data_IF_168814200415
#
_entry.id   IF_168814200415
#
_cell.length_a   1.000
_cell.length_b   1.000
_cell.length_c   1.000
_cell.angle_alpha   90.00
_cell.angle_beta   90.00
_cell.angle_gamma   90.00
#
_symmetry.space_group_name_H-M   'P 1'
#
loop_
_entity.id
_entity.type
_entity.pdbx_description
1 polymer ?
#
# COMPACT_ATOMS: atom_id res chain seq x y z
N UNK A 1 -13.24 -19.66 -8.88
CA UNK A 1 -11.97 -18.60 -8.07
C UNK A 1 -12.74 -17.37 -7.41
N UNK A 2 -11.94 -17.58 -6.09
CA UNK A 2 -12.34 -17.15 -5.05
C UNK A 2 -11.83 -15.93 -5.38
N UNK A 3 -12.14 -14.74 -4.48
CA UNK A 3 -11.00 -13.48 -4.29
C UNK A 3 -11.60 -13.03 -3.57
N UNK A 4 -11.01 -12.04 -2.54
CA UNK A 4 -10.92 -11.25 -0.98
C UNK A 4 -9.80 -10.28 -1.38
N UNK A 5 -11.03 -9.24 -0.95
CA UNK A 5 -10.34 -7.96 -0.60
C UNK A 5 -9.98 -7.06 0.52
N UNK A 6 -8.96 -6.76 1.41
CA UNK A 6 -8.66 -5.23 1.97
C UNK A 6 -8.43 -4.49 1.69
N UNK A 7 -9.83 -2.89 2.44
CA UNK A 7 -9.22 -1.69 2.15
C UNK A 7 -8.43 -1.59 3.08
N UNK A 8 -6.80 -1.11 2.88
CA UNK A 8 -6.12 -0.81 3.40
C UNK A 8 -5.58 0.68 4.04
N UNK A 9 -6.33 0.97 3.06
CA UNK A 9 -5.85 2.81 3.58
C UNK A 9 -7.56 3.65 2.47
N UNK A 10 -8.52 4.22 3.35
CA UNK A 10 -9.06 5.48 2.83
C UNK A 10 -8.28 6.41 2.69
N UNK A 11 -8.99 7.01 0.39
CA UNK A 11 -8.66 8.29 0.09
C UNK A 11 -8.40 9.20 1.21
N UNK A 12 -7.54 10.20 1.12
CA UNK A 12 -6.99 11.22 1.75
C UNK A 12 -7.13 12.80 1.18
N UNK A 13 -7.99 13.73 1.17
CA UNK A 13 -8.27 14.98 0.68
C UNK A 13 -7.20 15.48 0.93
N UNK A 14 -6.64 16.75 -0.63
CA UNK A 14 -5.81 17.21 -0.23
C UNK A 14 -5.52 18.34 1.10
N UNK A 15 -4.63 18.30 1.43
CA UNK A 15 -4.75 18.95 2.91
C UNK A 15 -2.97 19.78 2.39
N UNK A 16 -2.95 21.17 2.77
CA UNK A 16 -1.48 21.85 3.20
C UNK A 16 -0.56 21.17 4.12
N UNK A 17 0.38 21.37 3.96
CA UNK A 17 1.49 20.78 5.28
C UNK A 17 2.19 21.68 5.23
N UNK A 18 1.95 23.00 6.50
CA UNK A 18 2.76 23.82 7.14
C UNK A 18 4.42 22.68 7.54
N UNK A 19 5.13 23.19 6.51
CA UNK A 19 6.66 23.20 7.07
C UNK A 19 6.97 21.54 7.65
N UNK A 20 6.59 20.55 7.19
CA UNK A 20 7.21 19.31 8.00
C UNK A 20 7.23 17.97 6.94
N UNK A 21 8.15 18.43 5.40
CA UNK A 21 8.58 18.04 4.77
C UNK A 21 9.36 16.72 5.33
N UNK A 22 9.22 15.79 5.07
CA UNK A 22 10.00 13.97 5.47
C UNK A 22 9.00 13.14 6.83
N UNK A 23 7.69 13.45 6.74
CA UNK A 23 7.07 13.36 8.07
C UNK A 23 6.08 12.33 7.20
N UNK A 24 5.52 11.51 7.71
CA UNK A 24 4.49 10.02 7.57
C UNK A 24 2.99 11.24 8.06
N UNK A 25 2.05 11.11 7.09
CA UNK A 25 0.94 11.80 7.72
C UNK A 25 -0.26 11.02 7.30
N UNK A 26 -0.15 9.71 6.92
CA UNK A 26 -0.96 8.41 6.82
C UNK A 26 -0.26 7.33 7.73
N UNK A 27 -0.76 6.44 8.70
CA UNK A 27 -0.76 4.94 8.85
C UNK A 27 -1.54 4.31 8.94
N UNK A 28 -1.74 3.34 8.76
CA UNK A 28 -2.69 2.33 8.83
C UNK A 28 -2.37 0.82 9.04
N UNK A 29 -3.06 -0.03 9.89
CA UNK A 29 -2.57 -1.19 10.15
C UNK A 29 -3.78 -2.10 10.71
N UNK A 30 -3.76 -3.20 9.93
CA UNK A 30 -4.81 -4.00 9.37
C UNK A 30 -3.96 -5.40 10.14
N UNK A 31 -5.04 -5.82 10.80
CA UNK A 31 -4.43 -6.90 11.40
C UNK A 31 -5.21 -8.23 10.47
N UNK A 32 -4.37 -9.41 10.17
CA UNK A 32 -5.12 -10.90 9.65
C UNK A 32 -5.57 -10.60 8.44
N UNK A 33 -4.62 -10.24 7.61
CA UNK A 33 -5.15 -10.46 5.87
C UNK A 33 -4.17 -12.15 5.68
N UNK A 34 -5.37 -12.87 5.21
CA UNK A 34 -5.02 -14.58 4.35
C UNK A 34 -4.09 -14.48 3.89
N UNK A 35 -3.36 -14.95 3.30
CA UNK A 35 -2.60 -15.15 2.07
C UNK A 35 -2.71 -16.84 1.98
N UNK A 36 -3.53 -17.38 1.03
CA UNK A 36 -3.60 -18.58 0.40
C UNK A 36 -1.90 -18.76 -0.07
N UNK A 37 -1.54 -20.19 -0.12
CA UNK A 37 -0.35 -20.01 -0.86
C UNK A 37 -0.24 -20.19 -1.89
N UNK A 38 -1.16 -20.34 -2.89
CA UNK A 38 -0.93 -20.02 -4.92
C UNK A 38 -1.54 -18.69 -4.50
N UNK A 39 -2.10 -18.03 -3.76
CA UNK A 39 -2.57 -17.03 -4.49
C UNK A 39 -1.49 -15.64 -4.88
N UNK A 40 -2.22 -14.89 -5.87
CA UNK A 40 -2.46 -13.77 -7.12
C UNK A 40 -2.40 -12.82 -5.36
N UNK A 41 -1.51 -11.18 -5.20
CA UNK A 41 -1.69 -10.68 -4.47
C UNK A 41 -1.63 -9.23 -5.81
N UNK A 42 -2.73 -8.25 -5.56
CA UNK A 42 -2.41 -7.31 -6.35
C UNK A 42 -3.11 -6.07 -5.20
N UNK A 43 -1.97 -5.09 -5.68
CA UNK A 43 -2.60 -3.61 -4.71
C UNK A 43 -3.15 -2.53 -6.07
N UNK A 44 -4.26 -2.09 -5.40
CA UNK A 44 -5.26 -1.46 -6.11
C UNK A 44 -6.16 -0.42 -5.90
N UNK A 45 -6.37 0.65 -6.81
CA UNK A 45 -7.27 1.84 -6.07
C UNK A 45 -8.65 1.61 -5.59
N UNK A 46 -9.24 -0.06 -6.50
CA UNK A 46 -10.45 -0.42 -6.53
C UNK A 46 -10.95 -1.73 -5.84
N UNK A 47 -11.97 -1.97 -4.74
CA UNK A 47 -11.99 -3.15 -4.22
C UNK A 47 -12.13 -4.96 -5.10
N UNK A 48 -12.24 -4.48 -6.48
CA UNK A 48 -12.13 -5.27 -7.27
C UNK A 48 -11.08 -5.85 -8.12
N UNK A 49 -9.48 -5.20 -7.66
CA UNK A 49 -7.88 -5.11 -8.42
C UNK A 49 -8.20 -4.66 -9.21
N UNK A 50 -9.10 -3.47 -9.58
CA UNK A 50 -9.12 -2.33 -10.77
C UNK A 50 -8.61 -0.97 -10.02
N UNK A 51 -8.40 -0.09 -10.52
CA UNK A 51 -8.27 1.24 -10.27
C UNK A 51 -7.17 1.99 -10.02
N UNK A 52 -6.42 3.05 -10.53
CA UNK A 52 -4.95 3.65 -10.11
C UNK A 52 -4.93 4.00 -8.52
N UNK A 53 -3.72 4.04 -8.14
CA UNK A 53 -3.45 4.29 -6.68
C UNK A 53 -2.43 5.68 -7.08
N UNK A 54 -2.26 6.22 -6.06
CA UNK A 54 -1.42 7.87 -6.38
C UNK A 54 -1.42 8.33 -5.03
N UNK A 55 0.18 8.59 -4.29
CA UNK A 55 -0.17 9.30 -3.27
C UNK A 55 1.03 10.84 -3.51
N UNK A 56 0.38 11.54 -2.94
CA UNK A 56 1.56 12.79 -3.21
C UNK A 56 2.91 12.89 -3.44
N UNK A 57 3.06 11.95 -2.82
CA UNK A 57 4.62 11.73 -2.50
C UNK A 57 5.12 10.10 -2.47
N UNK A 58 5.17 9.36 -1.35
CA UNK A 58 5.70 7.80 -0.98
C UNK A 58 4.70 6.90 -0.53
N UNK A 59 4.55 5.70 -1.28
CA UNK A 59 4.00 5.13 -0.30
C UNK A 59 4.57 3.65 -0.02
N UNK A 60 4.64 3.11 1.32
CA UNK A 60 4.85 2.11 2.14
C UNK A 60 4.27 1.10 2.45
N UNK A 61 4.16 0.08 2.48
CA UNK A 61 3.48 -1.03 2.41
C UNK A 61 3.98 -1.96 2.98
N UNK A 62 3.95 -2.59 4.18
CA UNK A 62 5.22 -3.43 4.78
C UNK A 62 3.95 -5.02 5.41
N UNK A 63 4.17 -5.91 5.15
CA UNK A 63 3.42 -6.99 5.54
C UNK A 63 4.43 -8.16 6.34
N UNK A 64 4.36 -8.60 7.88
CA UNK A 64 4.69 -9.55 8.62
C UNK A 64 3.83 -10.45 9.07
N UNK A 65 4.72 -11.95 8.90
CA UNK A 65 3.55 -12.97 9.50
C UNK A 65 3.39 -12.32 10.77
N UNK A 66 2.36 -12.99 10.92
CA UNK A 66 1.96 -13.15 12.47
C UNK A 66 2.26 -14.46 13.33
N UNK A 67 2.70 -15.08 12.76
CA UNK A 67 3.55 -16.09 13.74
C UNK A 67 5.00 -16.21 14.18
N UNK A 68 5.64 -15.25 13.12
CA UNK A 68 7.24 -14.71 12.56
C UNK A 68 7.50 -12.97 12.47
N UNK A 69 7.77 -12.54 13.29
CA UNK A 69 7.98 -11.18 13.01
C UNK A 69 9.29 -11.26 12.09
N UNK A 70 9.96 -12.35 12.20
CA UNK A 70 11.33 -11.52 11.53
C UNK A 70 10.96 -11.87 10.12
N UNK A 71 10.13 -12.58 9.58
CA UNK A 71 9.27 -13.17 8.47
C UNK A 71 8.52 -11.52 7.93
N UNK A 72 9.00 -10.68 7.23
CA UNK A 72 8.50 -9.52 7.11
C UNK A 72 9.28 -9.10 5.76
N UNK A 73 8.23 -8.39 4.77
CA UNK A 73 8.33 -7.85 3.32
C UNK A 73 7.75 -6.43 2.96
N UNK A 74 8.17 -5.75 2.61
CA UNK A 74 7.80 -4.66 2.24
C UNK A 74 8.25 -4.10 0.73
N UNK A 75 6.85 -3.67 0.06
CA UNK A 75 7.09 -2.68 -1.00
C UNK A 75 6.27 -1.13 -0.81
N UNK A 76 7.33 -0.62 -1.58
CA UNK A 76 7.64 0.89 -1.84
C UNK A 76 7.52 1.25 -3.02
N UNK A 77 6.95 2.79 -3.22
CA UNK A 77 6.94 3.30 -4.39
C UNK A 77 6.67 5.33 -4.13
N UNK A 78 7.82 6.43 -5.04
CA UNK A 78 7.47 7.33 -4.87
C UNK A 78 7.29 7.59 -5.95
N UNK A 79 5.33 8.62 -5.97
CA UNK A 79 4.63 8.73 -6.94
C UNK A 79 4.59 10.11 -7.56
N UNK A 80 5.77 10.97 -7.03
CA UNK A 80 6.34 12.47 -6.74
C UNK A 80 7.21 12.49 -7.99
N UNK A 81 8.50 11.00 -8.13
CA UNK A 81 8.89 11.19 -8.95
C UNK A 81 10.68 11.73 -8.49
N UNK A 82 10.42 11.77 -6.95
CA UNK A 82 11.58 12.51 -6.66
C UNK A 82 10.92 14.24 -6.70
N UNK A 83 10.24 14.31 -6.28
CA UNK A 83 9.72 15.67 -6.09
C UNK A 83 9.84 16.33 -7.61
N UNK A 84 9.30 16.00 -8.51
CA UNK A 84 9.01 16.21 -9.38
C UNK A 84 8.32 17.81 -10.06
N UNK A 85 7.58 17.79 -8.88
CA UNK A 85 6.23 18.55 -9.26
C UNK A 85 4.88 18.39 -9.84
N UNK A 86 4.95 16.61 -10.21
CA UNK A 86 3.73 15.87 -10.76
C UNK A 86 3.67 14.47 -10.00
N UNK A 87 2.57 14.17 -9.41
CA UNK A 87 2.13 12.86 -9.41
C UNK A 87 1.78 12.37 -10.38
N UNK A 88 2.32 10.73 -10.39
CA UNK A 88 2.30 9.97 -11.54
C UNK A 88 1.13 8.96 -10.61
N UNK A 89 -0.13 8.77 -10.91
CA UNK A 89 -0.75 7.45 -10.53
C UNK A 89 -0.34 6.17 -11.59
N UNK A 90 0.00 4.75 -10.52
CA UNK A 90 0.26 3.51 -10.76
C UNK A 90 -1.10 2.92 -11.54
N UNK A 91 -1.08 1.92 -12.80
CA UNK A 91 -2.40 1.10 -13.01
C UNK A 91 -1.82 0.22 -11.35
N UNK A 92 -3.02 -0.85 -11.43
CA UNK A 92 -2.71 -1.75 -10.55
C UNK A 92 -1.59 -2.92 -10.19
N UNK A 93 -0.75 -3.25 -9.24
CA UNK A 93 0.37 -3.72 -9.02
C UNK A 93 0.16 -5.32 -8.33
N UNK A 94 1.00 -6.15 -9.31
CA UNK A 94 1.44 -6.96 -8.73
C UNK A 94 2.41 -7.44 -8.06
N UNK A 95 2.06 -7.84 -6.67
CA UNK A 95 3.25 -7.90 -5.06
C UNK A 95 3.34 -9.43 -4.82
N UNK A 96 2.85 -10.61 -5.97
CA UNK A 96 2.60 -11.70 -5.30
C UNK A 96 4.00 -12.13 -5.34
N UNK A 97 5.29 -12.02 -6.33
CA UNK A 97 6.52 -11.54 -5.86
C UNK A 97 7.36 -11.20 -5.25
N UNK A 98 6.84 -10.33 -4.52
CA UNK A 98 7.09 -9.44 -3.32
C UNK A 98 7.05 -9.99 -1.44
N UNK A 99 5.90 -10.62 -1.91
CA UNK A 99 5.34 -11.18 -0.69
C UNK A 99 5.38 -12.59 -0.98
N UNK A 100 5.80 -13.42 -1.68
CA UNK A 100 6.19 -14.90 -1.83
C UNK A 100 6.67 -15.34 -0.77
N UNK A 101 7.21 -15.01 -0.16
CA UNK A 101 7.47 -15.38 1.36
C UNK A 101 6.51 -15.45 2.88
N UNK A 102 5.58 -15.03 2.33
CA UNK A 102 4.14 -14.89 3.04
C UNK A 102 2.73 -16.03 2.51
N UNK A 103 3.03 -16.67 1.80
CA UNK A 103 2.32 -17.44 0.99
C UNK A 103 1.89 -18.82 1.99
N UNK A 104 0.51 -18.76 2.42
CA UNK A 104 0.29 -19.48 3.43
C UNK A 104 0.09 -19.20 4.50
N UNK A 105 0.38 -17.83 4.66
CA UNK A 105 0.34 -17.40 5.89
C UNK A 105 -1.00 -16.30 6.05
N UNK A 106 -1.20 -15.92 7.40
CA UNK A 106 -1.83 -14.78 7.77
C UNK A 106 -0.96 -13.86 8.34
N UNK A 107 -1.24 -12.57 7.72
CA UNK A 107 0.10 -11.30 8.08
C UNK A 107 -0.63 -9.99 8.54
N UNK A 108 0.02 -9.51 9.41
CA UNK A 108 -0.26 -8.09 9.60
C UNK A 108 0.12 -7.23 8.63
N UNK A 109 -0.76 -6.15 7.95
CA UNK A 109 -0.37 -5.56 7.10
C UNK A 109 -0.56 -3.59 7.13
N UNK A 110 0.86 -3.50 7.17
CA UNK A 110 1.07 -1.80 7.56
C UNK A 110 1.20 -1.36 6.32
N UNK A 111 0.73 0.00 5.98
CA UNK A 111 0.72 1.27 4.98
C UNK A 111 1.01 2.41 5.70
N UNK A 112 2.08 2.92 5.37
CA UNK A 112 2.31 4.23 5.46
C UNK A 112 2.36 5.79 4.22
N UNK A 113 1.35 6.77 4.64
CA UNK A 113 2.01 7.57 3.38
C UNK A 113 3.21 8.46 3.95
N UNK A 114 4.22 8.82 3.29
CA UNK A 114 5.01 9.61 3.93
C UNK A 114 5.13 11.00 2.54
N UNK A 115 5.22 12.09 3.56
CA UNK A 115 5.66 13.21 2.53
C UNK A 115 6.66 13.39 2.60
N UNK A 116 7.50 13.25 1.36
CA UNK A 116 8.67 13.59 1.00
C UNK A 116 8.94 14.81 0.35
N UNK A 117 8.10 16.27 -0.32
CA UNK A 117 8.40 16.88 -0.63
C UNK A 117 7.61 18.18 -0.44
N UNK A 118 7.00 18.61 1.05
CA UNK A 118 6.40 19.20 1.58
C UNK A 118 4.89 19.57 0.17
N UNK A 119 4.77 20.96 0.90
CA UNK A 119 3.08 21.30 0.21
C UNK A 119 1.91 20.70 0.47
N UNK A 120 1.31 20.15 -0.17
CA UNK A 120 0.46 19.04 0.30
C UNK A 120 0.45 17.80 0.19
N UNK A 121 -0.17 17.06 1.06
CA UNK A 121 -0.36 15.68 1.04
C UNK A 121 -2.07 15.26 0.49
N UNK A 122 -2.05 13.93 -0.34
CA UNK A 122 -3.02 13.88 -0.52
C UNK A 122 -2.78 12.25 -0.84
N UNK A 123 -4.04 11.16 -1.07
CA UNK A 123 -3.72 9.66 -1.06
C UNK A 123 -4.99 9.09 -1.36
N UNK A 124 -5.07 8.14 -2.54
CA UNK A 124 -6.59 7.77 -3.39
C UNK A 124 -6.96 6.42 -2.15
N UNK A 125 -7.66 5.82 -2.05
CA UNK A 125 -8.16 4.33 -1.29
C UNK A 125 -6.68 3.42 -1.94
N UNK A 126 -6.70 2.23 -0.82
CA UNK A 126 -6.07 1.61 -1.34
C UNK A 126 -6.10 -0.01 -0.90
N UNK A 127 -6.41 -1.09 -1.96
CA UNK A 127 -6.68 -2.39 -1.73
C UNK A 127 -5.64 -3.41 -1.71
N UNK A 128 -5.40 -4.35 -0.73
CA UNK A 128 -5.16 -5.41 -1.53
C UNK A 128 -5.89 -6.35 -1.85
N UNK A 129 -5.99 -6.97 -2.63
CA UNK A 129 -7.18 -7.93 -3.33
C UNK A 129 -6.35 -9.22 -3.79
N UNK A 130 -6.07 -10.42 -2.74
CA UNK A 130 -6.28 -11.90 -3.17
C UNK A 130 -6.60 -12.33 -4.02
N UNK A 131 -6.55 -13.58 -4.65
CA UNK A 131 -7.05 -14.38 -5.96
C UNK A 131 -6.50 -15.78 -5.59
N UNK A 132 -7.33 -16.56 -5.53
CA UNK A 132 -6.75 -18.15 -5.61
C UNK A 132 -7.91 -18.80 -7.06
#
# INVERSE_FOLDING_TARGET
MGWTNYQIATAQESTPIPGDAGKIFYDATLHYVNIPANATIVMSGGPSGEGQTSVDDVVKLTMTDQSDPENTATYSHDYSNGCSGVVTPMQPVDLSAQFSALAGKTVKATIEFYDKCGGYQSGTNFYICIYT
#
